data_IF_299221799542
#
_entry.id   IF_299221799542
#
_cell.length_a   1.000
_cell.length_b   1.000
_cell.length_c   1.000
_cell.angle_alpha   90.00
_cell.angle_beta   90.00
_cell.angle_gamma   90.00
#
_symmetry.space_group_name_H-M   'P 1'
#
loop_
_entity.id
_entity.type
_entity.pdbx_description
1 polymer ?
#
# COMPACT_ATOMS: atom_id res chain seq x y z
N UNK A 1 11.42 7.07 -14.24
CA UNK A 1 11.16 5.60 -14.07
C UNK A 1 10.13 5.64 -14.94
N UNK A 2 9.64 3.96 -15.55
CA UNK A 2 8.70 3.65 -16.22
C UNK A 2 7.70 3.39 -15.40
N UNK A 3 6.38 3.59 -15.72
CA UNK A 3 5.36 2.67 -15.53
C UNK A 3 5.11 1.10 -15.69
N UNK A 4 4.94 0.60 -14.62
CA UNK A 4 4.64 -0.96 -14.67
C UNK A 4 3.50 -1.59 -13.85
N UNK A 5 3.12 -2.93 -13.96
CA UNK A 5 2.13 -3.70 -13.14
C UNK A 5 2.94 -4.15 -11.82
N UNK A 6 2.85 -3.91 -10.91
CA UNK A 6 3.47 -4.30 -9.55
C UNK A 6 3.74 -5.99 -9.40
N UNK A 7 4.45 -6.34 -8.84
CA UNK A 7 4.69 -7.98 -8.10
C UNK A 7 3.91 -8.09 -7.35
N UNK A 8 3.21 -9.35 -6.96
CA UNK A 8 2.24 -9.49 -6.00
C UNK A 8 2.37 -9.42 -4.80
N UNK A 9 4.02 -9.66 -4.13
CA UNK A 9 4.53 -9.51 -2.56
C UNK A 9 4.49 -7.80 -2.81
N UNK A 10 4.89 -6.96 -3.44
CA UNK A 10 4.62 -6.07 -3.41
C UNK A 10 3.08 -5.39 -3.02
N UNK A 11 1.96 -5.58 -2.98
CA UNK A 11 0.53 -5.24 -2.11
C UNK A 11 0.96 -6.24 -0.91
N UNK A 12 0.98 -7.35 -1.16
CA UNK A 12 1.06 -7.99 -0.44
C UNK A 12 1.25 -7.76 1.42
N UNK A 13 2.79 -7.59 1.03
CA UNK A 13 3.83 -6.68 1.91
C UNK A 13 3.18 -5.92 2.70
N UNK A 14 2.24 -4.63 1.91
CA UNK A 14 1.72 -3.45 2.07
C UNK A 14 -0.26 -4.22 3.17
N UNK A 15 -0.57 -4.98 2.46
CA UNK A 15 -2.08 -5.50 3.44
C UNK A 15 -1.26 -6.32 4.70
N UNK A 16 -0.31 -6.95 4.50
CA UNK A 16 0.01 -8.17 5.83
C UNK A 16 0.49 -6.74 6.81
N UNK A 17 1.78 -5.78 6.37
CA UNK A 17 2.29 -5.01 7.29
C UNK A 17 0.31 -3.93 8.05
N UNK A 18 -0.46 -3.94 7.44
CA UNK A 18 -1.76 -2.96 8.00
C UNK A 18 -1.94 -3.71 8.70
N UNK A 19 -2.02 -5.41 8.37
CA UNK A 19 -2.78 -6.32 9.30
C UNK A 19 -2.51 -6.27 10.47
N UNK A 20 -0.81 -6.58 10.66
CA UNK A 20 0.47 -7.09 11.37
C UNK A 20 0.31 -5.91 12.37
N UNK A 21 0.38 -4.44 12.09
CA UNK A 21 0.25 -3.59 12.90
C UNK A 21 -0.83 -3.03 13.74
N UNK A 22 -2.43 -3.32 13.54
CA UNK A 22 -3.75 -3.24 14.00
C UNK A 22 -3.52 -4.29 15.29
N UNK A 23 -2.52 -5.21 15.38
CA UNK A 23 -2.09 -5.57 16.50
C UNK A 23 -1.46 -5.18 17.66
N UNK A 24 -0.76 -4.44 17.03
CA UNK A 24 0.16 -4.25 17.76
C UNK A 24 0.62 -2.85 18.32
N UNK A 25 -0.55 -1.85 19.24
CA UNK A 25 -0.74 -1.32 19.85
C UNK A 25 -0.11 0.34 19.83
N UNK A 26 0.43 1.15 18.68
CA UNK A 26 0.99 2.17 19.03
C UNK A 26 0.64 3.37 18.06
N UNK A 27 -0.17 2.82 17.02
CA UNK A 27 -0.89 3.96 15.62
C UNK A 27 -2.19 3.20 15.41
N UNK A 28 -3.39 3.74 15.48
CA UNK A 28 -4.72 3.25 14.93
C UNK A 28 -5.41 3.67 13.82
N UNK A 29 -4.70 4.76 13.39
CA UNK A 29 -5.06 5.32 12.46
C UNK A 29 -5.29 4.66 10.75
N UNK A 30 -4.21 4.44 10.12
CA UNK A 30 -4.05 3.80 8.77
C UNK A 30 -5.21 2.29 8.74
N UNK A 31 -5.00 1.58 9.80
CA UNK A 31 -5.77 0.75 9.95
C UNK A 31 -7.70 1.27 9.95
N UNK A 32 -7.62 1.80 10.95
CA UNK A 32 -9.06 2.78 11.14
C UNK A 32 -9.68 2.96 9.51
N UNK A 33 -9.04 4.18 9.01
CA UNK A 33 -9.33 4.43 7.70
C UNK A 33 -9.43 3.29 6.60
N UNK A 34 -8.82 2.06 6.60
CA UNK A 34 -8.84 1.22 5.87
C UNK A 34 -9.73 -0.07 6.01
N UNK A 35 -10.29 0.04 7.77
CA UNK A 35 -11.97 -0.31 8.08
C UNK A 35 -13.14 0.73 8.03
N UNK A 36 -13.32 2.11 7.96
CA UNK A 36 -13.82 3.11 7.62
C UNK A 36 -14.29 2.55 5.87
N UNK A 37 -13.21 2.58 5.35
CA UNK A 37 -13.59 2.15 3.54
C UNK A 37 -14.33 0.81 3.56
N UNK A 38 -14.39 0.05 4.42
CA UNK A 38 -15.39 -1.18 4.38
C UNK A 38 -14.18 -2.15 4.67
N UNK A 39 -12.96 -2.35 4.82
CA UNK A 39 -11.92 -3.74 4.91
C UNK A 39 -11.67 -4.14 5.90
N UNK A 40 -12.28 -4.61 7.12
CA UNK A 40 -11.98 -5.50 8.07
C UNK A 40 -10.74 -6.27 8.14
N UNK A 41 -9.65 -5.92 7.97
CA UNK A 41 -8.14 -6.46 8.24
C UNK A 41 -8.21 -7.68 8.73
N UNK A 42 -9.16 -8.12 10.58
CA UNK A 42 -8.84 -9.68 10.72
C UNK A 42 -9.12 -10.34 9.65
N UNK A 43 -10.14 -10.29 9.25
CA UNK A 43 -11.40 -11.03 8.10
C UNK A 43 -9.93 -11.36 6.97
N UNK A 44 -9.60 -12.46 6.86
CA UNK A 44 -9.00 -12.90 5.30
C UNK A 44 -9.51 -12.42 4.10
N UNK A 45 -10.62 -12.89 4.26
CA UNK A 45 -11.67 -12.61 2.81
C UNK A 45 -11.76 -10.73 2.60
N UNK A 46 -11.52 -10.04 2.94
CA UNK A 46 -11.18 -8.30 3.35
C UNK A 46 -10.02 -8.36 2.86
N UNK A 47 -8.79 -9.04 3.82
CA UNK A 47 -7.62 -8.32 3.28
C UNK A 47 -7.29 -8.70 1.53
N UNK A 48 -7.63 -9.71 1.10
CA UNK A 48 -7.84 -10.61 -0.26
C UNK A 48 -8.88 -9.37 -1.46
N UNK A 49 -9.66 -9.10 -0.86
CA UNK A 49 -10.99 -8.04 -1.38
C UNK A 49 -9.89 -6.90 -2.03
N UNK A 50 -9.25 -6.27 -0.72
CA UNK A 50 -8.14 -4.94 -0.47
C UNK A 50 -7.34 -5.36 -1.30
N UNK A 51 -6.47 -6.07 -1.25
CA UNK A 51 -5.33 -6.37 -2.40
C UNK A 51 -5.67 -6.91 -3.66
N UNK A 52 -6.78 -7.50 -3.95
CA UNK A 52 -6.97 -7.68 -5.49
C UNK A 52 -7.57 -5.81 -5.62
N UNK A 53 -8.21 -4.97 -4.88
CA UNK A 53 -8.56 -4.01 -5.58
C UNK A 53 -7.63 -2.72 -5.84
N UNK A 54 -6.07 -3.09 -5.09
CA UNK A 54 -5.37 -2.39 -5.26
C UNK A 54 -4.53 -2.67 -6.34
N UNK A 55 -4.54 -4.25 -6.61
CA UNK A 55 -3.87 -4.76 -7.58
C UNK A 55 -4.73 -3.87 -9.39
N UNK A 56 -5.98 -4.14 -9.15
CA UNK A 56 -6.97 -4.05 -10.08
C UNK A 56 -6.39 -2.17 -10.64
N UNK A 57 -6.67 -1.73 -9.73
CA UNK A 57 -6.04 0.43 -9.71
C UNK A 57 -4.70 0.48 -10.24
N UNK A 58 -3.60 -0.44 -10.12
CA UNK A 58 -2.42 -0.26 -10.80
C UNK A 58 -2.44 -0.93 -12.01
N UNK A 59 -3.46 -2.12 -12.44
CA UNK A 59 -3.96 -2.24 -14.03
C UNK A 59 -4.25 -0.88 -14.59
N UNK A 60 -5.58 -0.51 -13.80
CA UNK A 60 -6.13 0.99 -14.50
C UNK A 60 -5.12 1.89 -14.63
N UNK A 61 -3.93 2.50 -13.58
CA UNK A 61 -3.01 3.24 -14.04
C UNK A 61 -2.32 3.10 -15.19
N UNK A 62 -1.78 1.54 -15.47
CA UNK A 62 -0.67 1.79 -15.95
C UNK A 62 -1.74 1.76 -17.95
N UNK A 63 -2.85 0.84 -17.85
CA UNK A 63 -3.77 1.13 -18.86
C UNK A 63 -4.10 2.61 -19.23
N UNK A 64 -3.62 3.08 -18.33
CA UNK A 64 -4.34 5.06 -18.78
C UNK A 64 -3.41 5.61 -19.15
N UNK A 65 -1.64 5.07 -18.82
CA UNK A 65 -0.82 5.58 -19.95
C UNK A 65 -0.20 4.83 -20.57
N UNK A 66 -0.61 3.31 -20.74
CA UNK A 66 -0.23 2.51 -21.99
C UNK A 66 -1.22 1.83 -22.37
N UNK A 67 -2.27 1.99 -23.10
CA UNK A 67 -3.68 1.90 -23.75
C UNK A 67 -3.28 0.57 -23.89
N UNK A 68 -4.49 -0.45 -23.32
CA UNK A 68 -4.27 -2.27 -23.44
C UNK A 68 -2.77 -2.82 -23.50
N UNK A 69 -2.00 -2.33 -22.41
CA UNK A 69 -0.62 -2.70 -22.43
C UNK A 69 -0.16 -3.23 -21.00
N UNK A 70 -1.15 -3.16 -19.65
CA UNK A 70 -0.81 -4.31 -18.58
C UNK A 70 -0.37 -5.58 -18.43
N UNK A 71 -1.26 -6.31 -19.40
CA UNK A 71 -0.99 -7.40 -19.65
C UNK A 71 0.75 -7.92 -20.37
N UNK A 72 0.64 -7.40 -21.56
CA UNK A 72 2.19 -7.08 -21.26
C UNK A 72 3.19 -7.03 -20.72
N UNK A 73 3.21 -5.85 -19.60
CA UNK A 73 4.00 -6.38 -18.10
C UNK A 73 4.11 -7.19 -17.47
N UNK A 74 3.09 -8.05 -17.46
CA UNK A 74 2.71 -9.41 -16.81
C UNK A 74 1.63 -10.11 -16.95
N UNK A 75 1.01 -11.46 -16.60
CA UNK A 75 0.01 -11.72 -16.76
C UNK A 75 -0.98 -11.46 -15.32
N UNK A 76 -2.37 -11.27 -15.68
CA UNK A 76 -3.05 -10.47 -14.35
C UNK A 76 -4.08 -11.33 -13.53
N UNK A 77 -3.30 -12.15 -13.09
CA UNK A 77 -3.36 -13.33 -12.50
C UNK A 77 -3.21 -13.18 -10.79
N UNK A 78 -3.62 -12.01 -10.49
CA UNK A 78 -2.94 -11.63 -8.91
C UNK A 78 -3.55 -12.43 -7.33
N UNK A 79 -2.35 -13.10 -7.06
CA UNK A 79 -3.02 -13.89 -6.15
C UNK A 79 -2.06 -13.40 -4.40
N UNK A 80 -3.09 -13.08 -3.95
CA UNK A 80 -3.10 -12.54 -2.17
C UNK A 80 -2.44 -13.73 -1.74
N UNK A 81 -1.02 -13.48 -1.38
CA UNK A 81 -0.42 -14.61 -0.24
C UNK A 81 0.21 -14.13 1.02
N UNK A 82 -0.22 -14.43 1.84
CA UNK A 82 0.46 -13.48 3.53
C UNK A 82 1.95 -13.99 3.54
N UNK A 83 2.32 -12.69 4.12
CA UNK A 83 3.87 -12.51 4.12
C UNK A 83 4.26 -12.38 5.92
N UNK A 84 5.02 -13.05 6.27
CA UNK A 84 5.55 -12.76 7.80
C UNK A 84 5.97 -11.03 8.13
N UNK A 85 4.80 -10.53 9.02
CA UNK A 85 5.77 -9.51 9.53
C UNK A 85 6.82 -8.49 8.60
N UNK A 86 6.20 -7.42 7.74
CA UNK A 86 6.94 -6.97 7.38
C UNK A 86 7.24 -5.41 7.46
N UNK A 87 8.83 -5.68 7.76
CA UNK A 87 9.45 -4.27 8.25
C UNK A 87 8.74 -2.41 7.97
N UNK A 88 8.69 -2.41 8.59
CA UNK A 88 7.97 -0.98 8.49
C UNK A 88 8.53 -0.04 7.33
N UNK A 89 9.76 0.01 7.26
CA UNK A 89 10.73 0.29 6.02
C UNK A 89 10.12 -0.24 4.35
N UNK A 90 10.41 -1.67 4.70
CA UNK A 90 10.21 -2.37 3.92
C UNK A 90 8.30 -2.32 3.32
N UNK A 91 7.44 -2.22 3.81
CA UNK A 91 5.94 -1.66 4.27
C UNK A 91 5.80 -0.14 3.44
N UNK A 92 6.77 0.68 3.97
CA UNK A 92 6.96 2.13 3.55
C UNK A 92 7.42 2.08 1.70
N UNK A 93 8.37 1.24 2.05
CA UNK A 93 9.16 1.08 0.18
C UNK A 93 8.09 0.58 -0.81
N UNK A 94 7.25 -0.59 -0.20
CA UNK A 94 6.02 -0.94 -1.45
C UNK A 94 4.95 -0.60 -1.44
N UNK A 95 4.84 0.57 -0.61
CA UNK A 95 3.52 1.50 -0.84
C UNK A 95 3.83 2.52 -1.34
N UNK A 96 5.17 3.09 -1.37
CA UNK A 96 5.87 4.34 -2.42
C UNK A 96 5.87 3.89 -3.78
N UNK A 97 6.02 2.51 -4.07
CA UNK A 97 6.19 2.34 -5.57
C UNK A 97 5.04 1.70 -6.01
N UNK A 98 3.68 1.50 -4.98
CA UNK A 98 2.44 1.25 -5.91
C UNK A 98 1.68 2.46 -6.04
N UNK A 99 2.20 3.49 -5.31
CA UNK A 99 1.54 4.87 -5.16
C UNK A 99 2.05 5.47 -6.53
N UNK A 100 3.52 5.11 -6.81
CA UNK A 100 4.12 5.62 -8.07
C UNK A 100 3.40 5.11 -9.34
N UNK A 101 3.25 4.08 -8.87
CA UNK A 101 2.62 3.14 -10.44
C UNK A 101 1.13 3.46 -10.39
N UNK A 102 0.33 4.04 -9.57
CA UNK A 102 -1.17 4.54 -9.44
C UNK A 102 -1.08 5.86 -9.76
N UNK A 103 -0.14 6.31 -10.18
CA UNK A 103 -0.08 7.54 -10.31
C UNK A 103 -0.76 8.54 -11.48
N UNK A 104 -0.99 7.68 -12.61
CA UNK A 104 -1.49 8.12 -13.87
C UNK A 104 -2.73 7.98 -13.85
N UNK A 105 -3.20 9.08 -15.34
CA UNK A 105 -5.07 8.85 -15.78
C UNK A 105 -5.61 9.41 -14.42
N UNK A 106 -7.02 8.75 -14.03
CA UNK A 106 -7.81 9.33 -13.06
C UNK A 106 -7.42 8.65 -12.15
N UNK A 107 -6.70 7.61 -11.62
CA UNK A 107 -6.58 6.51 -9.97
C UNK A 107 -6.50 7.72 -9.44
N UNK A 108 -5.33 8.76 -9.52
CA UNK A 108 -5.49 9.66 -8.03
C UNK A 108 -6.09 9.91 -7.53
N UNK A 109 -7.19 10.63 -7.79
CA UNK A 109 -8.63 11.03 -7.75
C UNK A 109 -9.23 9.88 -7.27
N UNK A 110 -9.59 8.30 -7.19
CA UNK A 110 -9.76 7.43 -6.58
C UNK A 110 -9.80 7.57 -5.18
N UNK A 111 -10.66 6.61 -4.21
CA UNK A 111 -10.90 6.74 -2.73
C UNK A 111 -9.86 5.86 -2.57
N UNK A 112 -9.58 4.93 -2.84
CA UNK A 112 -8.73 3.61 -2.29
C UNK A 112 -7.31 4.18 -2.99
N UNK A 113 -6.88 4.89 -3.80
CA UNK A 113 -5.56 6.02 -3.68
C UNK A 113 -5.00 6.93 -3.19
N UNK A 114 -6.01 7.40 -2.70
CA UNK A 114 -6.25 8.31 -1.53
C UNK A 114 -5.64 8.04 0.14
N UNK A 115 -6.52 7.02 0.11
CA UNK A 115 -6.59 6.66 1.11
C UNK A 115 -5.36 5.80 1.28
N UNK A 116 -4.55 5.42 0.19
CA UNK A 116 -3.29 4.44 0.50
C UNK A 116 -1.72 5.66 0.39
N UNK A 117 -2.30 6.62 -0.16
CA UNK A 117 -1.54 8.13 0.12
C UNK A 117 -1.44 8.38 1.34
N UNK A 118 -2.78 8.38 1.99
CA UNK A 118 -2.67 8.86 3.36
C UNK A 118 -1.94 7.84 4.70
N UNK A 119 -2.37 6.78 4.46
CA UNK A 119 -1.77 5.57 5.09
C UNK A 119 -0.17 5.83 4.57
N UNK A 120 0.23 6.05 3.80
CA UNK A 120 2.21 6.59 3.57
C UNK A 120 2.52 7.93 3.86
N UNK A 121 2.12 8.63 4.13
CA UNK A 121 2.27 9.30 5.03
C UNK A 121 2.24 9.75 6.54
N UNK A 122 1.31 8.70 7.42
CA UNK A 122 1.52 8.32 8.76
C UNK A 122 2.39 7.21 8.90
N UNK A 123 2.92 6.38 7.84
CA UNK A 123 4.21 5.48 7.90
C UNK A 123 5.51 5.95 8.16
N UNK A 124 5.64 7.05 7.48
CA UNK A 124 6.35 8.14 7.14
C UNK A 124 6.86 8.73 8.10
N UNK A 125 5.56 9.46 9.06
CA UNK A 125 6.00 9.59 10.41
C UNK A 125 6.40 8.74 11.38
N UNK A 126 5.75 7.47 10.88
CA UNK A 126 5.96 6.56 12.09
C UNK A 126 7.72 6.30 11.99
N UNK A 127 7.75 6.24 11.20
CA UNK A 127 9.41 5.79 10.38
C UNK A 127 10.20 6.65 10.85
N UNK A 128 9.72 8.20 10.98
CA UNK A 128 10.76 9.31 11.35
C UNK A 128 11.14 8.74 12.79
N UNK A 129 9.61 9.21 13.51
CA UNK A 129 9.86 9.61 14.88
C UNK A 129 10.13 8.01 15.73
N UNK A 130 10.55 7.01 15.32
CA UNK A 130 10.71 5.47 15.51
C UNK A 130 12.78 5.61 15.09
N UNK A 131 13.06 6.67 14.74
CA UNK A 131 14.19 6.59 14.32
C UNK A 131 15.50 6.95 15.45
N UNK A 132 16.28 6.55 15.53
CA UNK A 132 17.54 6.97 16.80
C UNK A 132 18.08 8.35 16.24
N UNK A 133 18.18 8.53 14.54
CA UNK A 133 18.13 10.52 14.39
C UNK A 133 17.12 11.34 15.39
N UNK A 134 15.70 10.97 15.14
CA UNK A 134 15.13 11.60 15.31
C UNK A 134 14.72 11.89 16.92
N UNK A 135 14.95 10.63 17.81
CA UNK A 135 14.88 10.47 19.05
C UNK A 135 16.44 11.48 19.60
N UNK A 136 16.75 11.55 19.14
CA UNK A 136 18.68 12.05 19.57
C UNK A 136 18.11 13.68 19.23
N UNK A 137 17.41 14.09 18.12
CA UNK A 137 17.49 15.96 17.97
C UNK A 137 16.70 16.33 19.00
N UNK A 138 17.28 17.86 19.10
CA UNK A 138 16.60 18.63 20.46
C UNK A 138 15.46 19.22 19.57
N UNK A 139 14.87 20.02 20.17
CA UNK A 139 13.80 21.05 19.84
C UNK A 139 13.91 22.15 19.16
N UNK A 140 15.54 22.19 19.39
CA UNK A 140 16.12 23.87 19.30
C UNK A 140 16.18 24.35 18.22
#
# INVERSE_FOLDING_TARGET
>A
MSAYVVEDKTINRIVDFFYTKLLGDRFYWPARGITEAGYDLDKREDRERLASAMFALNVEAVNARYPDSAEQFRPLNFTYCPTPAPLPVSAYKSLRCWLYQCSEGNVPKTDLYKLMDEASKLLAMQIVDDSPAYQAAGWD
#
